data_IF_157011022887
#
_entry.id   IF_157011022887
#
_cell.length_a   1.000
_cell.length_b   1.000
_cell.length_c   1.000
_cell.angle_alpha   90.00
_cell.angle_beta   90.00
_cell.angle_gamma   90.00
#
_symmetry.space_group_name_H-M   'P 1'
#
loop_
_entity.id
_entity.type
_entity.pdbx_description
1 polymer ?
#
# COMPACT_ATOMS: atom_id res chain seq x y z
N UNK A 1 7.16 3.24 16.07
CA UNK A 1 6.21 3.91 15.99
C UNK A 1 5.30 2.88 15.48
N UNK A 2 3.89 1.78 15.73
CA UNK A 2 2.77 1.51 15.37
C UNK A 2 2.16 2.29 14.14
N UNK A 3 2.69 2.03 12.79
CA UNK A 3 2.08 3.20 12.03
C UNK A 3 -0.01 2.18 11.82
N UNK A 4 -0.48 2.69 12.68
CA UNK A 4 -2.05 2.48 12.55
C UNK A 4 -2.47 2.86 12.08
N UNK A 5 -3.40 2.53 10.63
CA UNK A 5 -4.07 2.65 9.66
C UNK A 5 -5.65 2.42 9.94
N UNK A 6 -6.21 3.53 8.96
CA UNK A 6 -7.77 3.87 9.73
C UNK A 6 -8.63 3.18 7.78
N UNK A 7 -9.72 2.95 8.29
CA UNK A 7 -10.48 2.52 7.13
C UNK A 7 -10.41 3.43 6.36
N UNK A 8 -10.97 3.65 5.08
CA UNK A 8 -11.04 4.68 4.01
C UNK A 8 -8.97 5.11 3.95
N UNK A 9 -7.90 5.31 4.62
CA UNK A 9 -6.83 5.64 4.40
C UNK A 9 -6.28 5.20 3.34
N UNK A 10 -6.01 5.91 2.42
CA UNK A 10 -4.88 5.61 1.62
C UNK A 10 -3.35 5.61 1.99
N UNK A 11 -3.04 4.61 1.26
CA UNK A 11 -1.65 4.03 1.36
C UNK A 11 -0.97 3.51 0.28
N UNK A 12 0.38 3.72 0.50
CA UNK A 12 1.36 3.35 -0.43
C UNK A 12 1.94 1.84 -0.37
N UNK A 13 2.08 1.01 -0.83
CA UNK A 13 2.35 -0.31 -1.07
C UNK A 13 3.71 -0.20 -0.87
N UNK A 14 4.28 -1.01 0.01
CA UNK A 14 6.19 -1.28 0.28
C UNK A 14 6.58 -2.36 0.30
N UNK A 15 7.96 -2.45 0.01
CA UNK A 15 8.23 -4.24 0.28
C UNK A 15 7.42 -5.62 0.26
N UNK A 16 6.23 -5.10 -1.23
CA UNK A 16 5.49 -5.97 -1.59
C UNK A 16 6.20 -7.23 -1.80
N UNK A 17 6.26 -8.52 -0.92
CA UNK A 17 7.33 -9.73 -1.02
C UNK A 17 6.45 -10.43 -2.19
N UNK A 18 5.25 -10.60 -2.49
CA UNK A 18 4.13 -11.27 -2.87
C UNK A 18 3.97 -11.06 -4.74
N UNK A 19 3.69 -9.23 -4.55
CA UNK A 19 3.16 -8.76 -5.97
C UNK A 19 4.34 -7.29 -6.17
N UNK A 20 5.58 -7.51 -6.21
CA UNK A 20 6.62 -6.70 -6.71
C UNK A 20 6.53 -5.98 -7.47
N UNK A 21 5.21 -6.61 -8.51
CA UNK A 21 4.96 -5.62 -9.80
C UNK A 21 3.56 -3.65 -9.01
N UNK A 22 3.34 -4.39 -7.33
CA UNK A 22 2.15 -3.30 -7.04
C UNK A 22 2.86 -2.71 -6.36
N UNK A 23 4.76 -2.75 -5.81
CA UNK A 23 5.87 -2.03 -5.03
C UNK A 23 5.25 -0.38 -5.79
N UNK A 24 5.05 0.13 -4.37
CA UNK A 24 5.33 2.11 -4.48
C UNK A 24 3.39 2.66 -5.15
N UNK A 25 2.88 1.24 -5.17
CA UNK A 25 1.52 1.55 -5.61
C UNK A 25 0.73 1.91 -4.77
N UNK A 26 -0.50 3.14 -5.10
CA UNK A 26 -1.82 3.42 -4.31
C UNK A 26 -2.69 2.35 -3.77
N UNK A 27 -2.73 2.18 -2.88
CA UNK A 27 -4.37 1.26 -1.78
C UNK A 27 -5.13 1.81 -1.15
N UNK A 28 -6.49 1.37 -1.04
CA UNK A 28 -7.00 2.09 0.20
C UNK A 28 -7.28 1.09 1.49
N UNK A 29 -7.47 1.14 2.61
CA UNK A 29 -7.95 0.18 3.46
C UNK A 29 -9.00 0.24 3.65
N UNK A 30 -9.89 -1.25 3.15
CA UNK A 30 -11.00 -1.68 3.18
C UNK A 30 -11.23 -2.75 4.26
N UNK A 31 -10.15 -2.65 5.55
CA UNK A 31 -10.41 -3.62 7.03
C UNK A 31 -9.59 -2.93 7.83
N UNK A 32 -10.30 -2.52 8.83
CA UNK A 32 -8.98 -2.28 10.11
C UNK A 32 -8.43 -3.70 10.99
N UNK A 33 -7.28 -3.34 10.87
CA UNK A 33 -5.72 -4.24 11.07
C UNK A 33 -6.52 -5.46 12.32
N UNK A 34 -6.34 -6.89 11.92
CA UNK A 34 -7.15 -7.38 12.81
C UNK A 34 -5.80 -8.79 12.94
N UNK A 35 -6.13 -9.78 13.81
CA UNK A 35 -5.04 -10.91 13.81
C UNK A 35 -6.10 -12.10 13.14
N UNK A 36 -5.70 -13.04 12.10
CA UNK A 36 -6.54 -13.87 11.27
C UNK A 36 -5.41 -15.12 11.29
N UNK A 37 -6.36 -16.10 10.22
CA UNK A 37 -5.63 -16.48 9.49
C UNK A 37 -5.70 -16.16 7.68
N UNK A 38 -4.47 -15.92 6.91
CA UNK A 38 -4.05 -15.79 5.91
C UNK A 38 -3.00 -16.40 5.31
N UNK A 39 -3.74 -16.95 3.47
CA UNK A 39 -2.44 -17.68 3.06
C UNK A 39 -1.25 -17.04 3.04
N UNK A 40 -0.22 -16.92 3.15
CA UNK A 40 1.45 -16.29 2.84
C UNK A 40 1.82 -16.93 1.00
N UNK A 41 1.17 -16.16 0.40
CA UNK A 41 1.66 -16.55 -1.03
C UNK A 41 2.76 -16.67 -1.86
N UNK A 42 3.89 -16.73 -0.50
CA UNK A 42 5.30 -17.06 -0.88
C UNK A 42 5.56 -18.61 -0.71
N UNK A 43 5.25 -19.31 0.22
CA UNK A 43 5.34 -20.67 1.03
C UNK A 43 3.80 -21.30 0.46
N UNK A 44 2.83 -20.85 -0.03
CA UNK A 44 1.39 -21.67 -0.18
C UNK A 44 1.28 -21.84 1.41
N UNK A 45 1.26 -21.47 2.54
CA UNK A 45 0.80 -22.01 3.84
C UNK A 45 0.01 -20.85 4.16
N UNK A 46 -0.85 -21.48 5.34
CA UNK A 46 -1.78 -20.67 6.15
C UNK A 46 -1.27 -20.46 7.11
N UNK A 47 -0.72 -18.98 7.50
CA UNK A 47 -0.24 -18.52 8.43
C UNK A 47 -1.45 -17.99 9.43
N UNK A 48 -1.20 -17.82 10.73
CA UNK A 48 -1.60 -16.98 11.58
C UNK A 48 -1.19 -15.71 12.16
N UNK A 49 -1.48 -14.46 11.88
CA UNK A 49 -0.67 -13.00 11.21
C UNK A 49 -2.11 -12.18 11.67
N UNK A 50 -1.60 -10.86 12.12
CA UNK A 50 -1.76 -9.62 12.35
C UNK A 50 -1.55 -8.67 10.65
N UNK A 51 -3.01 -8.39 10.11
CA UNK A 51 -2.82 -7.73 8.36
C UNK A 51 -3.65 -6.76 8.80
N UNK A 52 -3.92 -5.89 7.77
CA UNK A 52 -4.78 -4.92 6.86
C UNK A 52 -4.98 -5.19 5.91
N UNK A 53 -6.59 -5.52 5.44
CA UNK A 53 -7.10 -5.67 4.18
C UNK A 53 -7.21 -4.20 2.92
N UNK A 54 -6.47 -4.38 1.91
CA UNK A 54 -6.26 -3.24 1.00
C UNK A 54 -6.87 -3.07 -0.03
N UNK A 55 -7.93 -2.81 -1.00
CA UNK A 55 -7.68 -2.76 -2.55
C UNK A 55 -6.90 -1.69 -3.34
N UNK A 56 -6.10 -2.01 -4.05
CA UNK A 56 -5.53 -1.31 -5.19
C UNK A 56 -6.61 -0.12 -5.61
N UNK A 57 -5.75 1.30 -5.82
CA UNK A 57 -6.77 1.90 -6.24
C UNK A 57 -5.81 2.12 -7.95
N UNK A 58 -5.89 1.52 -9.17
CA UNK A 58 -5.81 1.44 -10.43
C UNK A 58 -6.86 1.36 -11.62
N UNK A 59 -6.78 2.13 -12.44
CA UNK A 59 -7.62 2.20 -13.45
C UNK A 59 -7.84 0.50 -13.94
N UNK A 60 -9.18 0.02 -14.07
CA UNK A 60 -9.26 -0.92 -14.73
C UNK A 60 -9.34 -2.56 -13.29
N UNK A 61 -8.63 -2.12 -12.21
CA UNK A 61 -8.65 -2.94 -11.58
C UNK A 61 -9.81 -3.52 -10.58
N UNK A 62 -10.33 -2.12 -10.59
CA UNK A 62 -11.45 -1.63 -9.46
C UNK A 62 -13.00 -2.81 -10.53
N UNK A 63 -12.71 -2.96 -11.42
CA UNK A 63 -13.93 -3.61 -12.54
C UNK A 63 -14.17 -4.92 -12.03
N UNK A 64 -13.24 -5.96 -11.51
CA UNK A 64 -12.99 -7.51 -11.38
C UNK A 64 -13.02 -7.73 -9.71
N UNK A 65 -14.18 -8.55 -9.52
CA UNK A 65 -14.48 -8.86 -8.32
C UNK A 65 -13.16 -10.04 -8.06
N UNK A 66 -12.60 -9.74 -6.41
CA UNK A 66 -11.45 -10.31 -6.05
C UNK A 66 -10.00 -10.09 -6.74
N UNK A 67 -9.72 -9.16 -7.42
CA UNK A 67 -8.65 -8.47 -8.25
C UNK A 67 -8.47 -7.82 -7.06
N UNK A 68 -6.92 -7.21 -7.11
CA UNK A 68 -7.20 -5.85 -6.03
C UNK A 68 -6.86 -5.88 -4.51
N UNK A 69 -7.83 -6.83 -4.26
CA UNK A 69 -7.91 -7.17 -2.49
C UNK A 69 -6.57 -8.28 -2.27
N UNK A 70 -6.02 -7.02 -1.06
CA UNK A 70 -4.68 -8.29 -0.43
C UNK A 70 -4.61 -7.88 1.27
N UNK A 71 -4.20 -9.10 1.36
CA UNK A 71 -4.18 -8.93 3.42
C UNK A 71 -2.27 -8.48 2.96
N UNK A 72 -2.56 -7.43 3.76
CA UNK A 72 -0.81 -6.79 4.00
C UNK A 72 -0.65 -6.77 5.11
N UNK A 73 0.86 -6.95 5.85
CA UNK A 73 0.93 -6.62 6.90
C UNK A 73 1.38 -5.62 6.96
N UNK A 74 1.64 -4.67 8.48
CA UNK A 74 1.97 -3.42 8.46
C UNK A 74 3.07 -2.46 7.83
N UNK A 75 4.06 -3.72 7.98
CA UNK A 75 5.44 -3.04 7.36
C UNK A 75 5.49 -3.12 5.65
N UNK A 76 4.21 -3.36 5.18
CA UNK A 76 3.74 -3.64 4.01
C UNK A 76 3.58 -2.35 3.05
N UNK A 77 3.01 -1.17 4.32
CA UNK A 77 2.11 -0.12 4.05
C UNK A 77 2.91 1.11 4.35
N UNK A 78 2.67 2.14 3.95
CA UNK A 78 3.16 3.72 3.82
C UNK A 78 2.03 4.14 3.96
N UNK A 79 1.86 5.17 5.19
CA UNK A 79 1.11 6.57 5.05
C UNK A 79 1.54 7.45 3.95
N UNK A 80 0.64 7.63 2.93
CA UNK A 80 0.79 8.56 2.17
C UNK A 80 1.54 9.95 3.05
N UNK A 81 2.75 10.79 3.09
CA UNK A 81 3.12 11.98 3.51
C UNK A 81 2.43 13.13 3.02
N UNK A 82 2.66 13.75 4.40
CA UNK A 82 2.05 15.25 3.63
C UNK A 82 2.77 15.19 2.98
N UNK A 83 1.93 16.28 2.05
CA UNK A 83 1.83 17.07 0.67
C UNK A 83 2.89 18.32 1.03
N UNK A 84 3.97 18.23 1.10
CA UNK A 84 4.85 19.30 1.04
C UNK A 84 5.20 19.93 -0.39
N UNK A 85 4.18 21.38 -0.53
CA UNK A 85 4.49 22.14 -1.49
C UNK A 85 5.74 22.61 -1.97
N UNK A 86 6.92 22.81 -0.90
CA UNK A 86 7.69 23.91 -1.28
C UNK A 86 9.23 22.78 -1.85
N UNK A 87 8.62 21.37 -1.10
CA UNK A 87 9.62 20.26 -1.85
C UNK A 87 9.18 20.06 -3.11
N UNK A 88 8.18 20.32 -3.30
CA UNK A 88 7.99 20.10 -4.88
C UNK A 88 8.28 20.73 -5.47
N UNK A 89 8.33 22.13 -5.30
CA UNK A 89 8.77 23.74 -5.85
C UNK A 89 10.27 23.65 -6.38
N UNK A 90 10.76 23.21 -5.31
CA UNK A 90 12.29 23.27 -4.89
C UNK A 90 12.82 21.86 -5.80
N UNK A 91 12.02 20.70 -6.22
CA UNK A 91 12.65 19.76 -6.81
C UNK A 91 12.41 20.50 -8.49
N UNK A 92 10.93 20.81 -8.35
CA UNK A 92 11.17 21.29 -10.20
C UNK A 92 11.83 22.62 -10.18
N UNK A 93 12.59 23.30 -10.16
CA UNK A 93 12.87 24.62 -9.89
C UNK A 93 14.62 23.69 -10.65
N UNK A 94 15.20 22.68 -9.47
CA UNK A 94 16.42 22.04 -9.82
C UNK A 94 15.98 21.25 -11.07
N UNK A 95 14.98 20.57 -11.67
CA UNK A 95 15.23 20.32 -13.12
C UNK A 95 15.41 21.22 -14.16
N UNK A 96 14.40 22.11 -13.81
CA UNK A 96 14.77 23.40 -15.02
C UNK A 96 16.03 24.11 -14.88
N UNK A 97 16.53 23.90 -14.05
CA UNK A 97 18.57 24.27 -14.02
C UNK A 97 19.72 23.58 -14.51
N UNK A 98 19.04 22.44 -14.38
CA UNK A 98 19.61 20.89 -15.56
C UNK A 98 19.89 20.85 -16.78
N UNK A 99 18.18 21.95 -17.19
CA UNK A 99 17.75 21.78 -18.69
C UNK A 99 18.52 22.70 -19.37
#
# INVERSE_FOLDING_TARGET
MSNKFEVGEWVILQNATTFSEHDGWLAEIIQGGQDGVALDLRTMEYVWCFYYQVRLIQEGVEKTPFKGVFGCRPWQLRKLGEFDEERVETARKAELLEG
#
